data_IF_611346113065
#
_entry.id   IF_611346113065
#
_cell.length_a   1.000
_cell.length_b   1.000
_cell.length_c   1.000
_cell.angle_alpha   90.00
_cell.angle_beta   90.00
_cell.angle_gamma   90.00
#
_symmetry.space_group_name_H-M   'P 1'
#
loop_
_entity.id
_entity.type
_entity.pdbx_description
1 polymer ?
#
# COMPACT_ATOMS: atom_id res chain seq x y z
N UNK A 1 7.29 -15.02 -9.40
CA UNK A 1 7.11 -14.43 -10.35
C UNK A 1 6.14 -12.80 -10.77
N UNK A 2 5.33 -12.56 -9.62
CA UNK A 2 4.85 -11.75 -9.78
C UNK A 2 5.41 -10.10 -9.74
N UNK A 3 6.58 -10.22 -8.78
CA UNK A 3 7.19 -8.75 -8.64
C UNK A 3 8.42 -8.71 -9.23
N UNK A 4 9.36 -10.03 -9.75
CA UNK A 4 9.87 -10.12 -11.26
C UNK A 4 9.39 -9.14 -11.98
N UNK A 5 8.61 -9.33 -12.80
CA UNK A 5 7.58 -8.46 -13.70
C UNK A 5 7.28 -7.34 -13.31
N UNK A 6 6.75 -6.89 -12.06
CA UNK A 6 6.56 -5.46 -11.64
C UNK A 6 7.84 -5.10 -11.51
N UNK A 7 9.13 -5.25 -11.59
CA UNK A 7 10.75 -4.80 -11.32
C UNK A 7 10.73 -4.29 -12.93
N UNK A 8 10.70 -5.79 -13.93
CA UNK A 8 10.91 -5.44 -15.21
C UNK A 8 9.84 -4.21 -16.15
N UNK A 9 8.87 -4.15 -15.78
CA UNK A 9 7.38 -3.24 -16.02
C UNK A 9 8.14 -1.96 -15.47
N UNK A 10 8.40 -2.01 -14.04
CA UNK A 10 9.38 -0.40 -13.28
C UNK A 10 10.27 0.10 -14.10
N UNK A 11 11.40 -0.78 -14.64
CA UNK A 11 12.81 -0.85 -15.40
C UNK A 11 12.49 -0.35 -16.82
N UNK A 12 11.43 -0.96 -17.80
CA UNK A 12 10.71 -0.36 -18.96
C UNK A 12 9.68 1.12 -19.01
N UNK A 13 10.16 2.04 -17.71
CA UNK A 13 9.24 3.56 -17.76
C UNK A 13 8.09 3.29 -17.82
N UNK A 14 7.08 1.92 -17.25
CA UNK A 14 5.89 1.93 -17.09
C UNK A 14 5.11 2.55 -16.08
N UNK A 15 4.44 3.96 -16.16
CA UNK A 15 3.86 4.53 -15.09
C UNK A 15 3.46 3.44 -13.58
N UNK A 16 2.49 2.48 -14.13
CA UNK A 16 1.85 1.66 -13.19
C UNK A 16 2.44 0.57 -12.72
N UNK A 17 3.81 -0.01 -13.79
CA UNK A 17 4.82 -0.78 -13.26
C UNK A 17 5.46 -0.08 -12.16
N UNK A 18 6.21 1.37 -12.44
CA UNK A 18 7.06 1.85 -11.34
C UNK A 18 5.73 2.29 -10.28
N UNK A 19 4.85 2.51 -10.33
CA UNK A 19 4.02 3.06 -8.99
C UNK A 19 3.48 1.94 -8.23
N UNK A 20 3.38 0.47 -9.03
CA UNK A 20 3.03 -0.68 -8.37
C UNK A 20 4.22 -1.59 -7.28
N UNK A 21 5.29 -1.19 -8.59
CA UNK A 21 6.52 -1.28 -7.77
C UNK A 21 7.33 -0.73 -6.58
N UNK A 22 7.15 0.65 -6.57
CA UNK A 22 7.32 1.73 -5.40
C UNK A 22 6.37 0.91 -4.19
N UNK A 23 5.09 0.76 -4.38
CA UNK A 23 3.85 0.47 -2.96
C UNK A 23 5.09 -0.61 -2.93
N UNK A 24 5.05 -1.71 -3.58
CA UNK A 24 5.76 -2.99 -3.24
C UNK A 24 6.99 -2.88 -2.19
N UNK A 25 7.68 -2.29 -2.79
CA UNK A 25 9.01 -2.02 -1.80
C UNK A 25 8.62 -0.90 -0.55
N UNK A 26 7.61 -0.17 -0.43
CA UNK A 26 7.29 0.44 0.82
C UNK A 26 6.45 -0.50 1.33
N UNK A 27 6.17 -1.38 1.23
CA UNK A 27 5.17 -2.59 2.30
C UNK A 27 6.52 -3.74 2.62
N UNK A 28 7.16 -3.68 2.14
CA UNK A 28 8.64 -4.13 1.96
C UNK A 28 9.45 -3.87 3.21
N UNK A 29 9.55 -2.61 3.54
CA UNK A 29 10.54 -1.43 4.47
C UNK A 29 11.64 -0.95 3.30
N UNK A 30 11.55 -1.20 2.49
CA UNK A 30 13.09 -0.41 0.85
C UNK A 30 12.45 0.90 1.06
N UNK A 31 12.08 1.73 1.53
CA UNK A 31 11.65 2.86 1.56
C UNK A 31 12.71 3.58 0.39
N UNK A 32 14.21 3.61 0.94
CA UNK A 32 14.91 4.23 -0.23
C UNK A 32 14.49 3.59 -1.49
N UNK A 33 14.53 2.71 -1.47
CA UNK A 33 14.14 2.09 -3.13
C UNK A 33 13.40 2.74 -3.85
N UNK A 34 12.10 2.52 -2.55
CA UNK A 34 10.70 3.08 -3.01
C UNK A 34 10.23 4.59 -3.57
N UNK A 35 10.98 4.91 -2.95
CA UNK A 35 11.15 6.70 -3.13
C UNK A 35 12.08 7.02 -4.46
N UNK A 36 13.26 6.28 -4.89
CA UNK A 36 13.54 6.88 -5.97
C UNK A 36 12.71 6.29 -7.32
N UNK A 37 11.92 5.49 -6.77
CA UNK A 37 10.74 4.84 -8.01
C UNK A 37 9.46 5.58 -7.85
N UNK A 38 8.88 6.51 -7.07
CA UNK A 38 7.82 7.77 -6.83
C UNK A 38 8.61 8.77 -6.93
N UNK A 39 10.03 9.05 -7.12
CA UNK A 39 10.82 10.45 -7.78
C UNK A 39 10.30 10.06 -9.24
N UNK A 40 10.44 9.54 -9.98
CA UNK A 40 10.10 9.05 -11.55
C UNK A 40 8.74 9.52 -11.51
N UNK A 41 7.76 9.08 -10.78
CA UNK A 41 6.57 10.01 -11.40
C UNK A 41 6.47 11.18 -10.46
N UNK A 42 7.70 12.05 -10.80
CA UNK A 42 7.67 13.49 -10.22
C UNK A 42 6.53 13.64 -8.72
N UNK A 43 6.28 12.88 -8.03
CA UNK A 43 5.34 12.84 -6.80
C UNK A 43 5.44 14.14 -5.69
N UNK A 44 6.38 14.53 -6.01
CA UNK A 44 6.69 15.87 -4.90
C UNK A 44 6.17 17.12 -5.23
N UNK A 45 6.03 17.15 -6.51
CA UNK A 45 5.82 18.22 -7.75
C UNK A 45 3.94 18.00 -8.11
N UNK A 46 3.64 16.99 -8.46
CA UNK A 46 2.62 16.90 -9.11
C UNK A 46 2.25 15.04 -8.80
N UNK A 47 1.12 15.13 -8.02
CA UNK A 47 0.20 13.98 -7.76
C UNK A 47 -0.33 13.71 -8.21
N UNK A 48 -0.69 14.44 -9.45
CA UNK A 48 -1.86 13.96 -10.73
C UNK A 48 -1.70 12.04 -11.30
N UNK A 49 -0.32 11.92 -11.62
CA UNK A 49 0.30 10.90 -12.03
C UNK A 49 0.00 10.07 -11.46
N UNK A 50 -0.04 9.97 -9.95
CA UNK A 50 0.43 8.53 -8.84
C UNK A 50 -1.40 8.68 -8.69
N UNK A 51 -1.70 9.71 -8.28
CA UNK A 51 -3.52 9.44 -8.61
C UNK A 51 -3.97 8.76 -9.55
N UNK A 52 -3.56 9.39 -10.90
CA UNK A 52 -4.45 8.27 -11.62
C UNK A 52 -4.06 6.79 -11.75
N UNK A 53 -2.52 6.62 -11.37
CA UNK A 53 -2.05 5.37 -11.29
C UNK A 53 -2.87 4.65 -10.25
N UNK A 54 -3.56 5.54 -9.04
CA UNK A 54 -3.86 4.45 -7.68
C UNK A 54 -5.27 4.11 -8.37
N UNK A 55 -6.11 5.44 -8.76
CA UNK A 55 -7.13 4.91 -9.19
C UNK A 55 -7.50 3.66 -10.50
N UNK A 56 -6.69 3.86 -11.17
CA UNK A 56 -6.72 2.43 -12.18
C UNK A 56 -6.30 1.39 -12.01
N UNK A 57 -5.44 0.99 -10.62
CA UNK A 57 -4.88 0.22 -9.68
C UNK A 57 -6.38 -0.49 -8.77
N UNK A 58 -7.46 0.37 -8.36
CA UNK A 58 -8.51 0.13 -7.60
C UNK A 58 -9.56 -0.17 -8.51
N UNK A 59 -10.09 0.50 -10.00
CA UNK A 59 -10.74 -0.01 -10.56
C UNK A 59 -10.10 -1.71 -10.82
N UNK A 60 -8.89 -2.29 -11.30
CA UNK A 60 -8.73 -3.06 -11.63
C UNK A 60 -8.70 -4.50 -10.47
N UNK A 61 -8.44 -3.79 -9.63
CA UNK A 61 -8.81 -4.90 -8.00
C UNK A 61 -10.22 -4.69 -8.14
N UNK A 62 -11.02 -4.11 -8.16
CA UNK A 62 -12.88 -4.24 -7.95
C UNK A 62 -13.15 -5.35 -9.19
N UNK A 63 -12.68 -5.57 -9.70
CA UNK A 63 -13.03 -7.01 -10.83
C UNK A 63 -12.21 -8.02 -10.50
N UNK A 64 -11.29 -7.90 -9.54
CA UNK A 64 -10.47 -9.30 -8.93
C UNK A 64 -11.39 -9.89 -7.86
N UNK A 65 -11.99 -11.12 -8.33
CA UNK A 65 -12.11 -11.42 -7.35
C UNK A 65 -11.25 -12.09 -5.71
N UNK A 66 -11.20 -11.62 -5.30
CA UNK A 66 -9.86 -11.90 -4.43
C UNK A 66 -10.55 -12.83 -2.96
N UNK A 67 -9.80 -14.66 -3.37
CA UNK A 67 -10.33 -15.48 -2.57
C UNK A 67 -9.23 -15.19 -1.38
N UNK A 68 -9.96 -14.55 -0.28
CA UNK A 68 -9.08 -14.73 0.98
C UNK A 68 -9.29 -15.93 1.54
N UNK A 69 -7.97 -16.65 1.94
CA UNK A 69 -7.98 -17.75 2.69
C UNK A 69 -8.61 -17.49 4.68
N UNK A 70 -9.03 -18.36 4.86
CA UNK A 70 -9.34 -17.91 6.06
C UNK A 70 -9.03 -17.42 7.16
N UNK A 71 -7.41 -17.89 7.27
CA UNK A 71 -6.25 -17.19 7.64
C UNK A 71 -6.09 -15.90 7.52
N UNK A 72 -6.50 -15.22 6.41
CA UNK A 72 -6.28 -14.08 6.33
C UNK A 72 -7.21 -13.09 6.92
N UNK A 73 -8.49 -13.62 7.25
CA UNK A 73 -9.99 -13.17 8.16
C UNK A 73 -9.36 -13.17 9.57
N UNK A 74 -9.01 -14.34 9.57
CA UNK A 74 -8.45 -14.47 11.46
C UNK A 74 -7.18 -13.40 11.65
N UNK A 75 -6.21 -13.74 11.17
CA UNK A 75 -5.14 -12.39 11.19
C UNK A 75 -5.78 -10.99 10.81
N UNK A 76 -6.54 -10.22 10.15
CA UNK A 76 -6.98 -9.15 9.72
C UNK A 76 -7.40 -9.17 11.06
N UNK A 77 -8.53 -10.02 11.75
CA UNK A 77 -8.99 -9.60 13.32
C UNK A 77 -7.72 -9.25 14.47
N UNK A 78 -6.55 -10.44 14.47
CA UNK A 78 -5.85 -10.01 15.28
C UNK A 78 -5.08 -9.02 15.26
N UNK A 79 -4.37 -8.61 13.85
CA UNK A 79 -4.11 -7.32 13.67
C UNK A 79 -4.65 -6.10 13.48
N UNK A 80 -5.90 -6.28 13.86
CA UNK A 80 -7.18 -5.03 14.01
C UNK A 80 -6.69 -4.09 15.19
N UNK A 81 -5.99 -3.13 14.88
CA UNK A 81 -5.97 -2.47 16.76
C UNK A 81 -7.35 -2.22 17.29
N UNK A 82 -7.21 -2.41 18.58
CA UNK A 82 -8.38 -1.97 19.27
C UNK A 82 -9.15 -0.70 19.33
N UNK A 83 -10.66 -1.21 19.41
CA UNK A 83 -11.47 0.38 19.69
C UNK A 83 -10.80 1.46 20.25
N UNK A 84 -10.23 1.13 21.18
CA UNK A 84 -9.49 2.30 22.58
C UNK A 84 -8.42 3.20 21.15
N UNK A 85 -8.13 2.53 19.98
CA UNK A 85 -6.80 3.15 19.54
C UNK A 85 -7.49 4.33 19.01
N UNK A 86 -7.68 5.63 19.30
CA UNK A 86 -8.06 6.78 17.93
C UNK A 86 -7.35 6.61 16.88
N UNK A 87 -7.95 6.09 16.14
CA UNK A 87 -7.18 6.38 14.89
C UNK A 87 -6.81 7.92 13.96
N UNK A 88 -7.21 9.01 15.06
CA UNK A 88 -7.14 10.09 14.34
C UNK A 88 -5.30 10.59 14.99
N UNK A 89 -4.75 9.95 15.47
CA UNK A 89 -3.20 10.35 16.44
C UNK A 89 -2.48 8.91 15.38
N UNK A 90 -2.58 9.42 14.06
CA UNK A 90 -1.38 8.95 13.12
C UNK A 90 0.08 9.85 13.27
N UNK A 91 0.69 9.25 14.08
CA UNK A 91 1.85 9.73 14.57
C UNK A 91 2.44 9.88 15.94
N UNK A 92 1.91 9.40 16.69
CA UNK A 92 2.21 9.32 18.15
C UNK A 92 2.03 7.31 18.74
N UNK A 93 3.43 7.18 19.30
CA UNK A 93 3.70 5.66 19.93
C UNK A 93 2.42 5.45 20.64
N UNK A 94 0.94 4.45 20.45
CA UNK A 94 -0.03 4.14 21.39
C UNK A 94 0.93 4.06 22.97
N UNK A 95 0.73 4.50 23.97
CA UNK A 95 1.94 4.08 25.27
C UNK A 95 1.11 2.78 25.87
N UNK A 96 -0.53 2.04 25.21
CA UNK A 96 -0.61 0.60 25.89
C UNK A 96 -0.60 -0.03 24.91
N UNK A 97 -0.23 0.19 23.47
CA UNK A 97 -0.51 -1.15 22.69
C UNK A 97 1.28 -1.23 22.04
N UNK A 98 2.05 -2.07 22.77
CA UNK A 98 2.78 -3.00 22.05
C UNK A 98 3.29 -3.28 20.92
N UNK A 99 2.23 -2.90 19.81
CA UNK A 99 2.41 -3.28 18.25
C UNK A 99 2.06 -2.07 17.68
N UNK A 100 3.03 -2.23 16.66
CA UNK A 100 2.80 -0.73 16.08
C UNK A 100 1.39 -0.53 15.45
N UNK A 101 1.07 0.66 15.24
CA UNK A 101 0.15 1.17 14.88
C UNK A 101 0.11 0.91 13.33
N UNK A 102 0.24 0.58 12.59
CA UNK A 102 0.27 0.10 11.26
C UNK A 102 -1.12 -0.08 10.79
N UNK A 103 -1.92 0.80 10.83
CA UNK A 103 -3.25 0.10 9.90
C UNK A 103 -3.00 0.25 8.42
N UNK A 104 -3.61 -0.94 7.46
CA UNK A 104 -3.73 -1.08 6.38
C UNK A 104 -4.98 -0.74 6.04
N UNK A 105 -4.66 0.95 5.65
CA UNK A 105 -5.72 1.20 5.15
C UNK A 105 -6.36 0.86 4.15
N UNK A 106 -7.50 -0.23 4.50
CA UNK A 106 -8.43 -0.92 3.56
C UNK A 106 -9.63 0.39 3.68
N UNK A 107 -10.07 1.32 2.62
CA UNK A 107 -11.49 2.46 2.77
C UNK A 107 -12.47 1.30 2.71
N UNK A 108 -12.74 1.10 3.81
CA UNK A 108 -14.53 0.28 4.06
C UNK A 108 -15.11 1.59 3.29
N UNK A 109 -15.90 1.51 1.94
CA UNK A 109 -17.03 2.74 1.67
C UNK A 109 -17.68 1.41 1.51
N UNK A 110 -18.56 1.94 1.71
CA UNK A 110 -20.47 1.41 1.77
C UNK A 110 -20.48 0.30 0.26
#
# INVERSE_FOLDING_TARGET
>A
MGLKHLQISAHANSPKGIYLYAILLFVTCEHRAGRRYTDLLDWKNDLTKLNRCWNQVKRSLRDVPIWKSKEYGTNMILFMPPRSCELKSLGRPCRNCNSFCSNPQVHAIH
#
